data_IF_255766116339
#
_entry.id   IF_255766116339
#
_cell.length_a   1.000
_cell.length_b   1.000
_cell.length_c   1.000
_cell.angle_alpha   90.00
_cell.angle_beta   90.00
_cell.angle_gamma   90.00
#
_symmetry.space_group_name_H-M   'P 1'
#
loop_
_entity.id
_entity.type
_entity.pdbx_description
1 polymer ?
#
# COMPACT_ATOMS: atom_id res chain seq x y z
N UNK A 1 4.12 8.97 4.62
CA UNK A 1 5.23 7.51 5.47
C UNK A 1 6.33 8.22 5.95
N UNK A 2 6.45 7.96 7.46
CA UNK A 2 7.35 9.26 8.35
C UNK A 2 7.76 7.58 9.05
N UNK A 3 9.14 7.81 9.99
CA UNK A 3 9.44 7.23 11.04
C UNK A 3 8.75 7.63 12.56
N UNK A 4 8.98 7.34 13.26
CA UNK A 4 8.80 7.45 14.68
C UNK A 4 9.07 9.01 15.12
N UNK A 5 10.37 9.10 14.56
CA UNK A 5 10.53 10.99 14.97
C UNK A 5 9.69 12.22 14.10
N UNK A 6 8.90 11.56 12.95
CA UNK A 6 8.23 12.14 12.31
C UNK A 6 9.10 12.45 11.06
N UNK A 7 10.22 11.49 10.55
CA UNK A 7 10.85 11.90 9.55
C UNK A 7 10.11 11.17 7.99
N UNK A 8 10.42 11.81 6.98
CA UNK A 8 10.26 10.76 6.12
C UNK A 8 11.01 9.80 5.53
N UNK A 9 10.28 8.95 5.03
CA UNK A 9 10.95 7.38 4.47
C UNK A 9 11.54 7.52 3.32
N UNK A 10 12.19 7.69 2.56
CA UNK A 10 12.61 7.76 1.09
C UNK A 10 12.68 5.86 1.00
N UNK A 11 11.83 5.71 -0.53
CA UNK A 11 12.09 4.42 -0.77
C UNK A 11 11.70 3.35 -0.16
N UNK A 12 10.35 3.69 1.07
CA UNK A 12 10.05 2.71 1.50
C UNK A 12 9.10 1.78 0.75
N UNK A 13 9.07 0.99 0.50
CA UNK A 13 8.74 -0.56 -0.59
C UNK A 13 6.87 -0.47 -0.27
N UNK A 14 5.79 -0.24 -1.19
CA UNK A 14 4.34 -0.57 -0.79
C UNK A 14 4.21 -1.59 -2.06
N UNK A 15 4.01 -2.96 -1.51
CA UNK A 15 3.59 -4.22 -2.34
C UNK A 15 2.18 -4.22 -2.10
N UNK A 16 1.31 -4.27 -3.10
CA UNK A 16 0.04 -4.88 -3.55
C UNK A 16 -0.41 -6.22 -4.22
N UNK A 17 -1.25 -7.00 -3.68
CA UNK A 17 -1.25 -8.41 -4.76
C UNK A 17 -3.28 -8.22 -4.88
N UNK A 18 -2.93 -8.10 -6.05
CA UNK A 18 -4.55 -8.48 -6.80
C UNK A 18 -4.56 -9.12 -7.05
N UNK A 19 -5.81 -10.33 -6.75
CA UNK A 19 -6.53 -11.23 -7.64
C UNK A 19 -7.62 -11.39 -8.43
N UNK A 20 -7.60 -12.01 -9.29
CA UNK A 20 -8.58 -11.60 -9.76
C UNK A 20 -9.08 -12.52 -11.39
N UNK A 21 -10.07 -12.57 -11.93
CA UNK A 21 -10.53 -13.69 -12.64
C UNK A 21 -11.75 -14.88 -12.05
N UNK A 22 -11.72 -16.04 -12.88
CA UNK A 22 -12.65 -16.94 -12.34
C UNK A 22 -11.92 -17.59 -10.80
N UNK A 23 -12.50 -17.67 -9.60
CA UNK A 23 -11.93 -18.08 -8.47
C UNK A 23 -10.24 -17.50 -8.00
N UNK A 24 -10.08 -16.20 -8.75
CA UNK A 24 -8.59 -15.96 -8.32
C UNK A 24 -7.75 -16.33 -8.90
N UNK A 25 -7.65 -17.24 -9.71
CA UNK A 25 -6.75 -17.75 -10.95
C UNK A 25 -5.85 -17.04 -11.34
N UNK A 26 -5.92 -15.53 -11.82
CA UNK A 26 -5.19 -14.00 -12.22
C UNK A 26 -4.48 -13.46 -10.98
N UNK A 27 -3.45 -13.04 -11.20
CA UNK A 27 -3.02 -11.91 -9.89
C UNK A 27 -2.15 -10.91 -11.11
N UNK A 28 -1.95 -9.61 -10.30
CA UNK A 28 -1.18 -8.71 -10.65
C UNK A 28 -0.66 -8.50 -9.61
N UNK A 29 0.89 -7.88 -9.08
CA UNK A 29 1.68 -7.70 -8.08
C UNK A 29 2.37 -6.06 -8.62
N UNK A 30 2.22 -5.56 -7.65
CA UNK A 30 2.48 -4.12 -8.01
C UNK A 30 3.45 -3.59 -6.65
N UNK A 31 4.66 -2.98 -7.10
CA UNK A 31 5.51 -2.67 -5.96
C UNK A 31 5.78 -0.99 -6.10
N UNK A 32 5.90 -0.31 -5.36
CA UNK A 32 6.08 1.18 -5.72
C UNK A 32 6.85 1.63 -4.29
N UNK A 33 7.70 2.53 -4.48
CA UNK A 33 8.74 3.00 -3.62
C UNK A 33 8.48 4.58 -3.26
N UNK A 34 8.21 5.04 -1.78
CA UNK A 34 7.97 5.77 -1.84
C UNK A 34 8.91 7.74 -2.16
N UNK A 35 8.39 8.42 -2.52
CA UNK A 35 9.43 9.63 -3.15
C UNK A 35 10.20 10.27 -1.89
N UNK A 36 11.58 11.38 -2.00
CA UNK A 36 12.31 12.41 -0.61
C UNK A 36 10.76 12.72 0.05
N UNK A 37 10.00 12.91 -0.18
CA UNK A 37 9.01 13.27 0.93
C UNK A 37 8.17 12.07 1.50
N UNK A 38 8.53 10.84 1.51
CA UNK A 38 7.66 9.69 2.27
C UNK A 38 6.40 9.30 1.44
N UNK A 39 6.17 10.22 0.22
CA UNK A 39 5.08 9.61 -0.89
C UNK A 39 5.01 8.77 -1.52
N UNK A 40 3.74 7.95 -2.46
CA UNK A 40 3.70 7.70 -3.12
C UNK A 40 2.42 7.58 -3.55
N UNK A 41 2.09 7.25 -4.94
CA UNK A 41 0.44 7.15 -5.46
C UNK A 41 0.40 6.08 -6.49
N UNK A 42 -0.64 5.40 -5.78
CA UNK A 42 -1.24 4.30 -6.76
C UNK A 42 -2.08 4.70 -7.46
N UNK A 43 -2.57 4.59 -8.99
CA UNK A 43 -3.26 4.54 -10.02
C UNK A 43 -3.92 3.84 -10.45
N UNK A 44 -5.18 3.37 -10.89
CA UNK A 44 -6.27 2.35 -11.76
C UNK A 44 -6.10 1.10 -11.39
N UNK A 45 -5.94 1.30 -9.65
CA UNK A 45 -6.05 -0.06 -9.25
C UNK A 45 -8.13 -0.21 -9.42
N UNK A 46 -8.57 -1.39 -9.72
CA UNK A 46 -9.96 -2.16 -9.48
C UNK A 46 -10.02 -1.27 -8.69
N UNK A 47 -11.72 -0.20 -8.93
CA UNK A 47 -12.62 0.10 -7.85
C UNK A 47 -13.67 -0.83 -7.61
N UNK A 48 -13.74 -2.12 -7.71
CA UNK A 48 -14.92 -3.36 -7.32
C UNK A 48 -14.11 -4.49 -7.05
N UNK A 49 -12.84 -4.46 -5.97
CA UNK A 49 -12.11 -6.15 -5.81
C UNK A 49 -13.08 -6.71 -5.17
N UNK A 50 -13.53 -7.79 -5.28
CA UNK A 50 -13.95 -9.08 -4.75
C UNK A 50 -13.62 -9.20 -3.09
N UNK A 51 -12.36 -8.43 -2.91
CA UNK A 51 -12.24 -8.17 -1.66
C UNK A 51 -11.22 -7.40 -1.56
N UNK A 52 -10.97 -6.40 -0.05
CA UNK A 52 -10.32 -5.50 -0.23
C UNK A 52 -8.92 -5.67 -0.30
N UNK A 53 -8.46 -4.33 -0.67
CA UNK A 53 -7.05 -4.25 -1.42
C UNK A 53 -5.87 -4.48 -0.09
N UNK A 54 -5.21 -5.80 0.42
CA UNK A 54 -4.19 -4.98 1.36
C UNK A 54 -2.88 -4.73 0.60
N UNK A 55 -2.19 -3.79 1.17
CA UNK A 55 -0.85 -3.19 1.06
C UNK A 55 -0.13 -3.07 2.03
N UNK A 56 0.86 -4.33 2.00
CA UNK A 56 2.05 -4.29 2.98
C UNK A 56 3.28 -3.19 2.70
N UNK A 57 3.99 -2.47 3.34
CA UNK A 57 4.75 -1.49 3.10
C UNK A 57 5.80 -2.24 3.99
N UNK A 58 7.22 -1.53 3.53
CA UNK A 58 8.29 -2.12 4.19
C UNK A 58 9.37 -1.04 4.30
N UNK A 59 9.85 -0.86 5.02
CA UNK A 59 11.06 -0.24 5.07
C UNK A 59 12.30 -0.97 6.08
N UNK A 60 13.38 -1.58 5.41
CA UNK A 60 14.67 -2.18 6.38
C UNK A 60 13.88 -3.37 6.87
N UNK A 61 13.66 -2.96 8.48
CA UNK A 61 13.49 -4.47 9.31
C UNK A 61 11.51 -4.69 9.53
N UNK A 62 11.07 -3.21 9.41
CA UNK A 62 9.69 -2.66 9.59
C UNK A 62 9.07 -2.64 8.49
N UNK A 63 7.80 -3.68 8.81
CA UNK A 63 6.09 -3.63 8.27
C UNK A 63 5.40 -3.18 9.10
N UNK A 64 4.06 -2.58 7.75
CA UNK A 64 2.92 -2.42 8.38
C UNK A 64 1.92 -3.16 7.06
N UNK A 65 1.11 -3.57 7.44
CA UNK A 65 -0.40 -4.13 6.55
C UNK A 65 -1.10 -2.63 6.49
N UNK A 66 -1.53 -2.11 5.62
CA UNK A 66 -2.99 -1.55 5.61
C UNK A 66 -4.39 -2.16 4.17
N UNK A 67 -5.49 -1.97 4.77
CA UNK A 67 -6.46 -2.42 3.98
C UNK A 67 -7.16 -1.34 3.51
N UNK A 68 -8.05 -1.35 2.46
CA UNK A 68 -9.00 -0.36 1.76
C UNK A 68 -9.56 -0.95 0.61
N UNK A 69 -10.68 -0.56 0.98
CA UNK A 69 -11.76 -1.47 -0.03
C UNK A 69 -12.13 -0.13 -0.95
N UNK A 70 -11.91 0.24 -2.03
CA UNK A 70 -12.39 1.37 -3.13
C UNK A 70 -13.84 1.39 -3.41
N UNK A 71 -14.79 0.23 -3.14
CA UNK A 71 -15.91 0.72 -3.08
C UNK A 71 -16.47 1.76 -2.17
N UNK A 72 -15.79 2.13 -1.05
CA UNK A 72 -16.19 2.50 0.66
C UNK A 72 -15.44 3.67 0.51
N UNK A 73 -14.29 3.85 -0.03
CA UNK A 73 -13.51 5.05 0.09
C UNK A 73 -12.79 5.04 -1.38
N UNK A 74 -13.66 6.56 -2.39
CA UNK A 74 -13.34 6.67 -3.67
C UNK A 74 -11.73 7.75 -3.07
N UNK A 75 -11.08 7.72 -3.92
CA UNK A 75 -9.46 8.07 -3.47
C UNK A 75 -8.31 7.96 -2.12
N UNK A 76 -8.86 6.92 -1.37
CA UNK A 76 -8.23 7.05 -0.15
C UNK A 76 -7.18 7.81 0.11
N UNK A 77 -6.95 8.10 1.15
CA UNK A 77 -5.20 8.71 1.81
C UNK A 77 -5.27 8.03 2.86
N UNK A 78 -3.78 7.31 3.08
CA UNK A 78 -3.30 6.82 4.26
C UNK A 78 -1.83 7.52 4.62
N UNK A 79 -2.40 8.29 5.97
CA UNK A 79 -1.02 8.42 6.93
C UNK A 79 -0.26 7.43 7.85
N UNK A 80 0.72 6.63 7.23
CA UNK A 80 1.29 5.52 8.00
C UNK A 80 2.94 6.00 8.16
N UNK A 81 2.70 5.73 9.81
CA UNK A 81 3.83 5.78 10.83
C UNK A 81 5.05 4.20 10.50
N UNK A 82 5.79 4.06 10.49
CA UNK A 82 6.54 2.71 10.72
C UNK A 82 7.70 3.36 11.87
N UNK A 83 6.86 2.56 12.91
CA UNK A 83 8.38 2.42 14.08
C UNK A 83 8.68 1.29 14.12
N UNK A 84 9.80 0.85 14.90
CA UNK A 84 10.08 -0.31 15.26
C UNK A 84 9.54 -0.50 16.53
N UNK A 85 9.05 -1.58 17.02
CA UNK A 85 8.42 -1.70 18.80
C UNK A 85 9.31 -1.83 19.61
#
# INVERSE_FOLDING_TARGET
MRDGSDKPIYNAKIHVLIKYGFLGKRQTELEVGTNSDGKARVTGLPNMPKKPLEFTIKSGTVEKNITDDPADHCHANFDVTLTVP
#
